data_IF_320701505826
#
_entry.id   IF_320701505826
#
_cell.length_a   1.000
_cell.length_b   1.000
_cell.length_c   1.000
_cell.angle_alpha   90.00
_cell.angle_beta   90.00
_cell.angle_gamma   90.00
#
_symmetry.space_group_name_H-M   'P 1'
#
loop_
_entity.id
_entity.type
_entity.pdbx_description
1 polymer ?
#
# COMPACT_ATOMS: atom_id res chain seq x y z
N UNK A 1 -6.47 15.50 15.89
CA UNK A 1 -5.64 14.58 14.80
C UNK A 1 -6.80 13.96 13.63
N UNK A 2 -7.52 12.76 14.17
CA UNK A 2 -9.07 11.97 13.51
C UNK A 2 -9.59 13.18 12.84
N UNK A 3 -10.20 13.44 13.32
CA UNK A 3 -11.34 14.64 12.93
C UNK A 3 -11.04 15.09 11.97
N UNK A 4 -9.43 15.67 12.14
CA UNK A 4 -9.41 16.97 10.68
C UNK A 4 -8.95 15.67 9.78
N UNK A 5 -8.29 14.47 9.93
CA UNK A 5 -7.64 13.79 8.70
C UNK A 5 -8.93 13.66 7.88
N UNK A 6 -10.11 13.18 8.99
CA UNK A 6 -11.61 12.51 7.89
C UNK A 6 -11.79 13.65 7.54
N UNK A 7 -12.10 15.16 7.81
CA UNK A 7 -12.38 16.09 7.11
C UNK A 7 -11.94 16.32 5.94
N UNK A 8 -10.27 16.56 6.37
CA UNK A 8 -9.40 16.53 4.90
C UNK A 8 -9.89 15.52 4.09
N UNK A 9 -10.28 13.83 4.35
CA UNK A 9 -10.41 13.06 3.30
C UNK A 9 -11.62 13.38 2.66
N UNK A 10 -13.08 13.62 3.68
CA UNK A 10 -14.20 14.36 2.95
C UNK A 10 -14.33 15.08 1.96
N UNK A 11 -13.37 16.29 2.21
CA UNK A 11 -13.25 17.35 1.65
C UNK A 11 -12.71 16.96 -0.01
N UNK A 12 -11.38 16.37 -0.29
CA UNK A 12 -10.80 15.61 -1.05
C UNK A 12 -11.71 14.86 -2.01
N UNK A 13 -12.55 13.77 -1.20
CA UNK A 13 -13.60 13.04 -2.07
C UNK A 13 -14.71 13.97 -2.23
N UNK A 14 -15.30 14.63 -1.61
CA UNK A 14 -16.52 15.79 -1.91
C UNK A 14 -16.33 16.54 -3.32
N UNK A 15 -14.73 17.70 -3.33
CA UNK A 15 -15.15 18.80 -4.02
C UNK A 15 -15.13 18.00 -5.63
N UNK A 16 -15.68 18.77 -6.28
CA UNK A 16 -15.17 18.34 -8.24
C UNK A 16 -14.44 18.39 -8.99
N UNK A 17 -13.23 19.49 -7.83
CA UNK A 17 -11.75 20.25 -8.39
C UNK A 17 -11.03 18.85 -8.79
N UNK A 18 -9.89 19.23 -9.61
CA UNK A 18 -8.67 18.21 -9.41
C UNK A 18 -8.28 18.31 -7.86
N UNK A 19 -7.32 17.76 -7.48
CA UNK A 19 -6.99 17.69 -5.94
C UNK A 19 -5.57 16.54 -5.97
N UNK A 20 -5.07 16.73 -4.89
CA UNK A 20 -3.47 15.91 -4.40
C UNK A 20 -3.85 14.45 -4.91
N UNK A 21 -4.90 14.09 -4.54
CA UNK A 21 -5.10 12.20 -4.74
C UNK A 21 -5.94 12.12 -6.02
N UNK A 22 -4.62 11.03 -6.20
CA UNK A 22 -4.12 10.77 -7.47
C UNK A 22 -5.52 9.67 -7.48
N UNK A 23 -6.04 8.58 -8.56
CA UNK A 23 -7.01 7.68 -8.52
C UNK A 23 -8.16 8.09 -7.87
N UNK A 24 -8.65 9.23 -7.53
CA UNK A 24 -10.12 8.99 -6.30
C UNK A 24 -11.04 8.58 -7.17
N UNK A 25 -11.61 8.50 -8.85
CA UNK A 25 -12.43 7.76 -9.19
C UNK A 25 -11.84 6.57 -10.14
N UNK A 26 -10.72 5.53 -9.58
CA UNK A 26 -10.29 4.12 -10.11
C UNK A 26 -10.89 3.49 -8.65
N UNK A 27 -12.06 3.10 -8.83
CA UNK A 27 -12.99 2.25 -8.15
C UNK A 27 -12.13 0.91 -7.13
N UNK A 28 -11.24 0.13 -8.09
CA UNK A 28 -10.48 -1.00 -7.44
C UNK A 28 -9.38 -0.34 -6.32
N UNK A 29 -8.16 0.56 -6.50
CA UNK A 29 -7.32 1.18 -6.21
C UNK A 29 -7.58 1.86 -4.76
N UNK A 30 -8.53 2.60 -4.71
CA UNK A 30 -9.00 3.49 -3.58
C UNK A 30 -9.66 2.14 -2.42
N UNK A 31 -10.97 1.41 -2.79
CA UNK A 31 -11.63 0.60 -2.46
C UNK A 31 -10.56 -0.55 -1.48
N UNK A 32 -9.87 -0.89 -2.21
CA UNK A 32 -8.79 -1.85 -2.00
C UNK A 32 -7.81 -1.45 -0.92
N UNK A 33 -7.63 -0.13 -1.28
CA UNK A 33 -6.70 0.48 0.51
C UNK A 33 -7.50 0.95 1.23
N UNK A 34 -8.63 1.11 1.35
CA UNK A 34 -9.14 1.45 2.19
C UNK A 34 -9.89 0.10 3.02
N UNK A 35 -10.32 -0.75 2.55
CA UNK A 35 -10.60 -2.26 2.81
C UNK A 35 -9.00 -2.45 3.79
N UNK A 36 -8.35 -2.51 2.79
CA UNK A 36 -6.81 -3.05 3.28
C UNK A 36 -6.22 -2.18 4.99
N UNK A 37 -6.53 -1.16 4.84
CA UNK A 37 -5.96 -0.32 5.78
C UNK A 37 -6.79 -0.82 7.36
N UNK A 38 -7.99 -0.54 7.04
CA UNK A 38 -9.57 -1.18 7.97
C UNK A 38 -8.89 -2.54 8.75
N UNK A 39 -8.86 -3.15 7.64
CA UNK A 39 -8.59 -4.69 8.02
C UNK A 39 -6.97 -4.66 9.05
N UNK A 40 -6.30 -4.14 8.18
CA UNK A 40 -4.85 -3.87 9.11
C UNK A 40 -4.94 -3.09 10.67
N UNK A 41 -5.74 -2.14 10.63
CA UNK A 41 -6.08 -1.77 12.42
C UNK A 41 -6.90 -2.66 12.76
N UNK A 42 -7.70 -3.50 12.63
CA UNK A 42 -8.73 -4.48 13.19
C UNK A 42 -7.82 -5.36 13.56
N UNK A 43 -7.17 -5.98 12.53
CA UNK A 43 -6.28 -7.34 13.09
C UNK A 43 -5.30 -7.50 13.99
N UNK A 44 -4.19 -5.44 14.07
CA UNK A 44 -3.36 -5.31 15.03
C UNK A 44 -4.25 -4.84 16.54
N UNK A 45 -5.21 -4.31 16.75
CA UNK A 45 -6.00 -4.05 17.46
C UNK A 45 -6.96 -5.44 18.48
N UNK A 46 -6.80 -6.12 17.47
CA UNK A 46 -7.89 -7.15 18.03
C UNK A 46 -6.10 -8.44 18.90
N UNK A 47 -5.22 -8.32 17.87
CA UNK A 47 -4.02 -8.87 18.02
C UNK A 47 -3.07 -7.91 19.38
N UNK A 48 -3.00 -6.79 19.61
CA UNK A 48 -2.26 -5.85 21.23
C UNK A 48 -3.71 -6.12 22.06
N UNK A 49 -5.35 -6.39 21.86
CA UNK A 49 -5.98 -6.64 23.11
C UNK A 49 -5.73 -8.16 23.48
N UNK A 50 -5.50 -8.75 22.83
CA UNK A 50 -5.08 -10.21 23.33
C UNK A 50 -4.76 -10.86 24.57
N UNK A 51 -3.48 -10.11 25.19
CA UNK A 51 -3.29 -9.90 26.49
C UNK A 51 -3.82 -9.64 27.76
N UNK A 52 -4.90 -8.43 27.04
CA UNK A 52 -5.92 -7.94 28.47
C UNK A 52 -7.03 -8.29 28.82
N UNK A 53 -7.16 -8.94 27.64
CA UNK A 53 -8.97 -9.64 27.65
C UNK A 53 -9.17 -10.53 26.42
N UNK A 54 -8.68 -11.49 26.70
CA UNK A 54 -8.24 -13.01 25.83
C UNK A 54 -9.88 -13.13 25.32
N UNK A 55 -10.18 -13.44 23.81
CA UNK A 55 -11.68 -14.26 23.50
C UNK A 55 -11.20 -14.93 22.39
N UNK A 56 -12.41 -15.72 22.25
CA UNK A 56 -11.97 -16.77 21.51
C UNK A 56 -11.02 -16.01 19.83
N UNK A 57 -11.99 -15.14 19.12
CA UNK A 57 -11.48 -14.26 18.02
C UNK A 57 -9.95 -13.51 17.95
N UNK A 58 -9.77 -12.78 19.51
CA UNK A 58 -8.28 -12.40 19.90
C UNK A 58 -7.30 -13.35 19.55
N UNK A 59 -7.61 -14.91 20.46
CA UNK A 59 -6.73 -16.00 20.27
C UNK A 59 -6.31 -16.76 18.88
N UNK A 60 -7.35 -16.34 18.47
CA UNK A 60 -7.36 -16.99 16.56
C UNK A 60 -5.98 -16.03 16.27
N UNK A 61 -6.42 -14.88 16.19
CA UNK A 61 -5.42 -13.76 15.48
C UNK A 61 -4.19 -13.74 16.24
N UNK A 62 -4.04 -13.69 17.79
CA UNK A 62 -2.57 -13.89 18.48
C UNK A 62 -1.98 -15.87 17.87
N UNK A 63 -2.65 -16.49 17.43
CA UNK A 63 -2.00 -17.98 17.19
C UNK A 63 -1.56 -17.66 15.78
N UNK A 64 -2.41 -17.05 14.54
CA UNK A 64 -2.37 -16.91 13.68
C UNK A 64 -0.69 -16.14 13.49
N UNK A 65 -0.63 -14.79 14.57
CA UNK A 65 0.50 -14.03 13.99
C UNK A 65 1.78 -14.98 14.44
N UNK A 66 1.35 -15.70 15.89
CA UNK A 66 2.40 -16.39 16.58
C UNK A 66 2.86 -17.84 15.46
N UNK A 67 2.34 -18.22 14.77
CA UNK A 67 2.56 -19.33 13.51
C UNK A 67 3.38 -18.50 12.47
N UNK A 68 3.25 -17.14 11.90
CA UNK A 68 3.03 -16.69 10.77
C UNK A 68 4.75 -15.84 10.87
N UNK A 69 4.87 -15.24 12.52
CA UNK A 69 5.82 -14.61 12.93
C UNK A 69 7.47 -15.36 12.60
N UNK A 70 7.40 -16.71 12.82
CA UNK A 70 9.16 -17.34 12.29
C UNK A 70 9.26 -17.77 11.15
N UNK A 71 8.36 -18.19 9.93
CA UNK A 71 8.32 -18.42 8.62
C UNK A 71 8.34 -16.96 8.25
N UNK A 72 8.09 -15.77 8.33
CA UNK A 72 8.59 -14.33 7.84
C UNK A 72 9.18 -13.60 7.98
N UNK A 73 10.10 -14.27 9.52
CA UNK A 73 11.43 -13.44 10.16
C UNK A 73 12.36 -14.17 9.61
N UNK A 74 12.76 -14.27 8.42
CA UNK A 74 14.29 -14.99 7.76
C UNK A 74 14.63 -14.40 7.72
N UNK A 75 16.48 -14.47 8.23
CA UNK A 75 16.93 -13.36 7.99
C UNK A 75 17.07 -12.79 6.55
N UNK A 76 17.26 -11.02 7.16
CA UNK A 76 17.25 -10.21 6.13
C UNK A 76 15.61 -9.70 5.86
N UNK A 77 14.73 -10.08 6.02
CA UNK A 77 13.27 -9.96 5.67
C UNK A 77 12.92 -8.33 6.45
N UNK A 78 11.65 -8.28 5.35
CA UNK A 78 11.42 -6.82 6.36
C UNK A 78 10.43 -7.18 7.87
N UNK A 79 10.16 -8.21 7.60
CA UNK A 79 9.67 -8.71 9.30
C UNK A 79 10.51 -8.54 10.57
N UNK A 80 11.99 -9.23 9.94
CA UNK A 80 12.84 -9.74 11.05
C UNK A 80 13.70 -8.36 11.37
N UNK A 81 13.69 -7.43 10.10
CA UNK A 81 14.08 -5.74 10.30
C UNK A 81 13.61 -5.16 11.63
N UNK A 82 12.11 -5.27 10.95
CA UNK A 82 11.18 -4.43 12.48
C UNK A 82 11.90 -5.05 13.97
N UNK A 83 11.92 -6.18 13.95
CA UNK A 83 12.34 -7.22 15.25
C UNK A 83 13.38 -6.47 15.95
N UNK A 84 14.49 -6.11 15.13
CA UNK A 84 16.09 -5.56 14.79
C UNK A 84 16.31 -4.00 15.73
N UNK A 85 14.86 -3.01 15.25
CA UNK A 85 15.17 -2.01 15.55
C UNK A 85 14.76 -2.19 16.97
N UNK A 86 14.58 -2.86 17.66
CA UNK A 86 13.90 -2.71 19.66
C UNK A 86 14.80 -3.04 19.88
N UNK A 87 15.08 -2.15 21.20
CA UNK A 87 16.35 -2.57 21.56
C UNK A 87 16.60 -4.21 22.42
N UNK A 88 17.97 -4.36 22.68
CA UNK A 88 18.71 -5.56 23.14
C UNK A 88 17.64 -6.24 25.09
N UNK A 89 17.34 -4.69 25.68
CA UNK A 89 16.35 -4.53 26.62
C UNK A 89 15.04 -5.36 26.62
N UNK A 90 14.77 -5.27 25.55
CA UNK A 90 13.24 -5.51 25.54
C UNK A 90 12.82 -6.71 25.75
N UNK A 91 11.57 -6.80 26.97
CA UNK A 91 10.99 -8.52 27.16
C UNK A 91 10.81 -9.17 25.64
N UNK A 92 11.06 -10.82 26.23
CA UNK A 92 10.32 -11.73 24.84
C UNK A 92 8.44 -11.35 24.47
N UNK A 93 8.23 -11.19 25.76
CA UNK A 93 6.73 -10.58 25.23
C UNK A 93 6.83 -9.83 24.26
N UNK A 94 7.37 -8.77 24.66
CA UNK A 94 6.99 -7.73 23.25
C UNK A 94 7.43 -7.63 22.45
N UNK A 95 8.70 -8.58 22.01
CA UNK A 95 9.22 -8.74 21.07
C UNK A 95 8.34 -9.71 19.89
N UNK A 96 8.25 -10.95 20.86
CA UNK A 96 6.84 -11.97 20.42
C UNK A 96 5.53 -10.72 19.65
N UNK A 97 5.14 -9.74 20.42
CA UNK A 97 3.96 -8.86 19.86
C UNK A 97 4.62 -8.06 18.66
N UNK A 98 5.48 -7.48 18.59
CA UNK A 98 6.08 -6.78 17.50
C UNK A 98 5.77 -7.54 16.31
N UNK A 99 6.73 -8.77 16.76
CA UNK A 99 7.01 -9.49 14.83
C UNK A 99 5.53 -10.41 14.80
N UNK A 100 4.69 -10.57 15.81
CA UNK A 100 3.52 -11.27 15.16
C UNK A 100 2.51 -9.71 14.49
N UNK A 101 2.44 -8.52 15.15
CA UNK A 101 2.28 -7.81 14.32
C UNK A 101 2.80 -6.93 12.55
N UNK A 102 4.04 -7.75 12.72
CA UNK A 102 4.73 -7.21 11.42
C UNK A 102 4.29 -8.36 10.59
N UNK A 103 3.99 -9.60 10.60
CA UNK A 103 3.99 -11.22 10.07
C UNK A 103 2.71 -10.54 9.46
N UNK A 104 1.30 -10.95 10.61
CA UNK A 104 0.45 -10.27 10.23
C UNK A 104 0.09 -9.34 9.14
N UNK A 105 0.81 -7.48 9.31
CA UNK A 105 0.09 -6.63 8.20
C UNK A 105 1.04 -7.13 7.37
N UNK A 106 2.34 -7.94 7.01
CA UNK A 106 3.01 -7.66 5.72
C UNK A 106 2.56 -9.15 5.39
N UNK A 107 1.46 -9.98 5.48
CA UNK A 107 0.70 -11.07 4.92
C UNK A 107 -1.24 -10.01 4.58
N UNK A 108 -1.00 -9.21 4.58
CA UNK A 108 -2.38 -8.69 4.99
C UNK A 108 -2.07 -7.41 3.44
N UNK A 109 -0.56 -6.97 3.43
CA UNK A 109 -0.39 -5.96 2.84
C UNK A 109 -0.17 -7.09 1.17
N UNK A 110 0.68 -8.09 1.00
CA UNK A 110 0.64 -9.09 0.38
C UNK A 110 -0.26 -9.39 -0.55
N UNK A 111 -0.92 -10.10 0.18
CA UNK A 111 -2.89 -10.66 -0.46
C UNK A 111 -3.60 -9.16 -0.44
N UNK A 112 -3.48 -7.79 -0.30
CA UNK A 112 -3.70 -6.62 -1.14
C UNK A 112 -2.95 -6.73 -2.54
N UNK A 113 -1.93 -6.39 -2.80
CA UNK A 113 -1.45 -6.35 -3.72
C UNK A 113 -1.51 -7.37 -4.99
N UNK A 114 -1.65 -8.85 -3.81
CA UNK A 114 -1.91 -10.15 -5.20
C UNK A 114 -3.40 -9.63 -5.23
N UNK A 115 -4.40 -9.47 -5.09
CA UNK A 115 -5.86 -8.95 -5.44
C UNK A 115 -5.97 -7.87 -6.06
N UNK A 116 -4.91 -7.08 -6.19
CA UNK A 116 -5.11 -5.37 -6.83
C UNK A 116 -4.91 -6.17 -8.46
N UNK A 117 -3.15 -6.81 -8.69
CA UNK A 117 -3.05 -7.21 -9.58
C UNK A 117 -3.91 -8.04 -10.05
N UNK A 118 -4.43 -9.22 -9.45
CA UNK A 118 -5.27 -10.07 -10.44
C UNK A 118 -6.62 -9.10 -10.69
N UNK A 119 -7.03 -8.29 -9.73
CA UNK A 119 -8.39 -7.58 -10.32
C UNK A 119 -8.29 -6.70 -11.76
N UNK A 120 -6.64 -5.84 -11.71
CA UNK A 120 -6.58 -5.35 -13.24
C UNK A 120 -6.34 -5.85 -14.18
N UNK A 121 -5.78 -7.28 -13.64
CA UNK A 121 -5.40 -8.01 -14.86
C UNK A 121 -6.68 -9.06 -15.67
N UNK A 122 -7.49 -9.27 -15.08
CA UNK A 122 -9.12 -10.27 -14.91
C UNK A 122 -10.20 -8.98 -15.08
N UNK A 123 -10.36 -8.17 -14.70
CA UNK A 123 -11.45 -7.01 -14.72
C UNK A 123 -11.45 -6.18 -15.73
N UNK A 124 -10.75 -6.27 -16.87
CA UNK A 124 -11.21 -5.06 -17.85
C UNK A 124 -10.87 -3.82 -17.80
N UNK A 125 -10.12 -3.57 -16.21
CA UNK A 125 -10.22 -1.99 -15.72
C UNK A 125 -9.15 -1.45 -16.58
N UNK A 126 -9.15 -0.12 -16.43
CA UNK A 126 -10.36 0.88 -15.88
C UNK A 126 -11.63 0.77 -17.29
N UNK A 127 -11.40 0.01 -18.27
CA UNK A 127 -12.84 0.47 -19.56
C UNK A 127 -14.01 -0.09 -18.98
N UNK A 128 -13.98 -1.34 -18.13
CA UNK A 128 -14.84 -1.81 -17.48
C UNK A 128 -16.31 -0.96 -17.01
N UNK A 129 -15.75 -0.05 -16.13
CA UNK A 129 -16.67 0.84 -14.87
C UNK A 129 -16.31 2.77 -15.59
N UNK A 130 -16.28 2.36 -16.45
CA UNK A 130 -16.79 3.94 -17.25
C UNK A 130 -15.24 4.65 -17.70
N UNK A 131 -15.90 5.61 -18.99
CA UNK A 131 -14.09 6.21 -19.37
C UNK A 131 -13.15 6.78 -18.45
N UNK A 132 -12.32 5.85 -18.44
CA UNK A 132 -10.83 6.26 -17.70
C UNK A 132 -10.82 7.89 -18.35
N UNK A 133 -10.98 8.80 -17.21
CA UNK A 133 -10.94 10.33 -17.16
C UNK A 133 -9.38 10.61 -16.64
N UNK A 134 -8.14 10.58 -17.52
CA UNK A 134 -6.88 10.75 -17.16
C UNK A 134 -6.81 12.28 -16.12
N UNK A 135 -7.36 13.98 -16.43
CA UNK A 135 -7.31 14.83 -15.53
C UNK A 135 -7.94 14.50 -14.11
N UNK A 136 -8.86 13.55 -14.39
CA UNK A 136 -9.62 13.58 -12.86
C UNK A 136 -8.93 12.32 -11.86
N UNK A 137 -8.11 11.56 -12.66
CA UNK A 137 -7.14 10.56 -11.72
C UNK A 137 -5.91 10.72 -11.39
N UNK A 138 -5.13 11.65 -12.38
CA UNK A 138 -4.17 12.19 -12.53
C UNK A 138 -3.76 13.74 -12.64
N UNK A 139 -4.46 14.35 -11.84
CA UNK A 139 -4.51 16.00 -11.91
C UNK A 139 -3.49 16.72 -11.70
N UNK A 140 -2.02 15.76 -11.29
CA UNK A 140 -0.64 16.38 -11.18
C UNK A 140 0.34 15.24 -12.70
N UNK A 141 -0.73 15.00 -13.67
CA UNK A 141 0.12 14.76 -14.82
C UNK A 141 -0.53 15.66 -15.66
N UNK A 142 0.83 15.91 -16.44
CA UNK A 142 0.26 16.95 -17.53
C UNK A 142 1.15 16.60 -19.11
N UNK A 143 -0.14 16.02 -19.81
CA UNK A 143 -0.17 15.55 -20.93
C UNK A 143 1.00 16.12 -22.21
N UNK A 144 1.05 17.33 -22.04
CA UNK A 144 1.58 18.23 -23.00
C UNK A 144 3.13 19.04 -22.50
N UNK A 145 3.43 18.44 -21.41
CA UNK A 145 5.26 19.01 -21.17
C UNK A 145 5.81 17.55 -21.25
N UNK A 146 7.15 17.30 -21.67
CA UNK A 146 7.76 16.80 -21.77
C UNK A 146 7.70 15.15 -22.29
N UNK A 147 7.86 14.70 -23.23
CA UNK A 147 8.59 13.53 -24.00
C UNK A 147 7.11 12.65 -23.97
N UNK A 148 7.33 11.52 -24.45
CA UNK A 148 6.09 10.23 -24.81
C UNK A 148 5.31 10.29 -23.13
N UNK A 149 4.25 10.07 -22.87
CA UNK A 149 2.88 10.02 -22.33
C UNK A 149 3.23 8.71 -21.21
N UNK A 150 3.64 8.12 -22.28
CA UNK A 150 3.25 6.24 -22.13
C UNK A 150 4.75 6.06 -21.85
N UNK A 151 6.01 6.56 -21.87
CA UNK A 151 7.45 6.15 -21.47
C UNK A 151 7.31 6.62 -19.77
N UNK A 152 6.88 8.07 -20.14
CA UNK A 152 6.89 8.17 -18.53
C UNK A 152 5.91 8.08 -17.17
N UNK A 153 4.34 7.28 -18.05
CA UNK A 153 3.85 6.43 -16.62
C UNK A 153 4.80 5.45 -16.62
N UNK A 154 5.28 4.56 -17.05
CA UNK A 154 5.71 3.18 -17.08
C UNK A 154 7.13 3.64 -16.33
N UNK A 155 7.77 4.65 -16.32
CA UNK A 155 9.01 5.08 -15.35
C UNK A 155 8.56 5.48 -14.07
N UNK A 156 7.18 6.18 -14.18
CA UNK A 156 6.61 6.25 -12.17
C UNK A 156 6.75 5.24 -11.89
N UNK A 157 5.62 4.31 -12.84
CA UNK A 157 5.47 3.35 -12.66
C UNK A 157 6.33 2.31 -11.63
N UNK A 158 7.30 2.33 -12.60
CA UNK A 158 8.51 1.40 -12.01
C UNK A 158 9.16 1.73 -10.99
N UNK A 159 9.47 3.28 -10.86
CA UNK A 159 10.01 3.98 -9.60
C UNK A 159 8.95 3.75 -8.08
N UNK A 160 7.43 3.65 -8.23
CA UNK A 160 6.58 3.74 -7.55
C UNK A 160 6.84 1.91 -7.09
N UNK A 161 6.80 1.03 -7.59
CA UNK A 161 6.91 -0.27 -7.19
C UNK A 161 7.72 -0.33 -6.72
N UNK A 162 9.55 0.11 -7.44
CA UNK A 162 10.87 0.17 -6.40
C UNK A 162 10.66 0.13 -5.06
N UNK A 163 10.16 1.50 -5.23
CA UNK A 163 9.95 2.59 -3.66
C UNK A 163 9.43 1.51 -2.82
N UNK A 164 8.16 1.10 -3.24
CA UNK A 164 7.48 0.08 -2.17
C UNK A 164 7.99 -1.56 -2.14
N UNK A 165 8.24 -1.47 -2.45
CA UNK A 165 9.14 -2.84 -2.30
C UNK A 165 10.79 -2.47 -1.04
N UNK A 166 11.40 -1.31 -1.82
CA UNK A 166 12.43 -1.12 -0.96
C UNK A 166 12.03 -0.66 0.42
N UNK A 167 10.72 0.37 0.49
CA UNK A 167 10.36 1.10 1.64
C UNK A 167 10.44 0.07 3.47
N UNK A 168 10.03 -0.76 2.97
CA UNK A 168 9.78 -1.82 4.01
C UNK A 168 11.00 -2.37 4.81
N UNK A 169 12.17 -2.04 4.21
CA UNK A 169 13.58 -2.31 4.47
C UNK A 169 14.31 -1.36 5.10
N UNK A 170 13.95 -0.05 4.35
CA UNK A 170 14.53 0.93 4.67
C UNK A 170 13.86 1.73 5.40
N UNK A 171 12.68 1.57 6.16
CA UNK A 171 11.99 2.38 7.40
C UNK A 171 12.34 1.49 8.96
N UNK A 172 12.71 0.30 8.73
CA UNK A 172 13.29 0.08 10.32
C UNK A 172 14.52 0.91 10.09
N UNK A 173 15.47 0.69 9.58
CA UNK A 173 16.86 0.90 9.23
C UNK A 173 17.07 2.00 9.33
N UNK A 174 16.25 3.38 9.01
CA UNK A 174 16.17 4.53 9.35
C UNK A 174 15.59 4.98 10.69
N UNK A 175 14.69 4.57 11.18
CA UNK A 175 14.18 4.40 12.33
C UNK A 175 15.26 3.91 13.38
N UNK A 176 16.21 2.86 12.75
CA UNK A 176 17.13 2.77 14.02
C UNK A 176 18.27 3.86 14.01
N UNK A 177 18.69 4.73 12.76
CA UNK A 177 19.95 5.40 12.99
C UNK A 177 19.16 6.98 13.29
N UNK A 178 18.05 7.42 13.34
CA UNK A 178 17.35 8.17 13.68
C UNK A 178 17.76 8.47 15.55
N UNK A 179 18.50 7.50 15.90
CA UNK A 179 18.57 7.47 17.20
C UNK A 179 18.93 8.84 17.95
N UNK A 180 17.77 8.55 19.33
CA UNK A 180 17.67 10.70 19.73
C UNK A 180 16.19 10.63 19.58
N UNK A 181 15.51 10.55 18.39
CA UNK A 181 14.07 11.60 18.16
C UNK A 181 12.81 10.68 17.73
N UNK A 182 13.03 9.16 18.00
CA UNK A 182 11.69 8.30 17.82
C UNK A 182 12.56 7.09 18.60
N UNK A 183 11.96 6.92 20.00
CA UNK A 183 11.79 5.92 20.77
C UNK A 183 11.52 4.75 20.32
N UNK A 184 12.42 3.73 20.12
CA UNK A 184 11.71 2.32 19.96
C UNK A 184 10.91 1.79 20.67
N UNK A 185 11.00 2.33 21.96
CA UNK A 185 9.98 1.90 23.11
C UNK A 185 8.54 2.07 22.98
N UNK A 186 8.20 3.34 21.58
CA UNK A 186 6.94 3.07 21.22
C UNK A 186 6.49 2.35 20.45
N UNK A 187 6.68 0.70 20.21
CA UNK A 187 6.07 -0.24 19.70
C UNK A 187 5.39 -1.28 20.68
N UNK A 188 6.00 -0.42 22.04
CA UNK A 188 5.79 -1.77 23.12
C UNK A 188 4.29 -1.45 23.55
N UNK A 189 3.86 0.00 23.26
CA UNK A 189 2.67 0.72 23.58
C UNK A 189 1.56 0.28 22.43
N UNK A 190 0.81 -0.33 23.16
CA UNK A 190 -0.23 -0.88 21.97
C UNK A 190 -0.78 0.03 21.19
N UNK A 191 -1.50 1.04 21.49
CA UNK A 191 -1.63 2.66 20.47
C UNK A 191 -0.70 2.38 19.14
N UNK A 192 0.35 3.01 19.25
CA UNK A 192 1.66 2.90 18.84
C UNK A 192 1.89 1.90 17.70
N UNK A 193 1.95 0.61 18.35
CA UNK A 193 1.86 -0.62 17.49
C UNK A 193 1.40 -0.99 16.39
N UNK A 194 -0.24 -0.36 16.94
CA UNK A 194 -1.49 -0.88 16.02
C UNK A 194 -1.43 0.27 14.94
N UNK A 195 -0.72 1.63 14.60
CA UNK A 195 -0.49 2.72 14.15
C UNK A 195 0.71 2.66 13.14
N UNK A 196 2.01 2.52 14.23
CA UNK A 196 3.36 2.20 13.37
C UNK A 196 3.19 0.94 12.07
N UNK A 197 2.91 -0.21 12.98
CA UNK A 197 3.02 -1.29 11.85
C UNK A 197 2.41 -1.26 10.81
N UNK A 198 0.81 -0.98 11.08
CA UNK A 198 -0.35 -0.51 9.70
C UNK A 198 0.67 -0.06 8.70
N UNK A 199 1.27 1.69 8.93
CA UNK A 199 1.79 2.46 8.67
C UNK A 199 3.00 1.68 7.30
N UNK A 200 3.88 1.10 8.40
CA UNK A 200 4.86 0.82 7.49
C UNK A 200 4.82 -0.64 6.23
N UNK A 201 3.15 -1.28 6.97
CA UNK A 201 2.95 -2.57 6.21
C UNK A 201 1.98 -1.40 4.85
N UNK A 202 1.31 -0.75 4.89
CA UNK A 202 0.39 0.17 4.56
C UNK A 202 0.44 1.07 3.49
N UNK A 203 1.83 1.73 3.50
CA UNK A 203 2.40 2.95 2.68
C UNK A 203 3.37 1.92 1.48
N UNK A 204 4.02 1.16 1.59
CA UNK A 204 4.95 0.89 0.14
C UNK A 204 3.77 -0.41 -0.57
N UNK A 205 2.62 -0.99 0.15
CA UNK A 205 1.64 -1.50 -0.31
C UNK A 205 0.93 -0.67 -1.24
N UNK A 206 0.68 0.41 -0.90
CA UNK A 206 -0.35 1.46 -1.19
C UNK A 206 0.32 2.16 -2.69
N UNK A 207 2.07 2.57 -2.54
CA UNK A 207 2.78 2.40 -3.90
C UNK A 207 3.09 1.69 -4.98
N UNK A 208 3.42 0.35 -4.67
CA UNK A 208 3.32 -1.02 -5.27
C UNK A 208 1.80 -0.85 -6.41
N UNK A 209 0.32 -0.71 -5.58
CA UNK A 209 -0.86 -0.80 -6.57
C UNK A 209 -0.87 0.32 -7.01
N UNK A 210 -0.21 1.59 -6.80
CA UNK A 210 -0.03 2.59 -8.01
C UNK A 210 0.84 2.47 -8.74
N UNK A 211 1.80 1.79 -8.90
CA UNK A 211 2.95 1.49 -9.88
C UNK A 211 2.15 0.59 -10.55
N UNK A 212 1.57 -0.35 -10.37
CA UNK A 212 1.04 -1.39 -11.23
C UNK A 212 -0.24 -0.87 -11.79
N UNK A 213 -0.83 0.03 -10.94
CA UNK A 213 -2.03 1.25 -11.82
C UNK A 213 -1.48 2.03 -13.14
N UNK A 214 -0.12 2.54 -12.39
CA UNK A 214 0.20 3.08 -13.85
C UNK A 214 0.84 2.55 -15.15
N UNK A 215 1.48 1.63 -14.81
CA UNK A 215 1.55 0.61 -16.31
C UNK A 215 0.91 0.14 -16.68
N UNK A 216 -0.30 -0.28 -16.26
CA UNK A 216 -1.52 -0.73 -16.66
C UNK A 216 -2.12 0.36 -17.57
N UNK A 217 -2.36 1.50 -16.86
CA UNK A 217 -2.90 2.51 -17.66
C UNK A 217 -1.99 2.76 -19.41
N UNK A 218 -0.98 2.65 -18.78
CA UNK A 218 0.58 3.04 -20.07
C UNK A 218 0.25 1.86 -21.32
N UNK A 219 0.02 0.83 -20.77
CA UNK A 219 -0.19 -0.08 -21.63
C UNK A 219 -1.48 0.18 -22.54
N UNK A 220 -2.62 0.28 -22.01
CA UNK A 220 -4.16 0.55 -22.95
C UNK A 220 -3.77 2.05 -23.68
N UNK A 221 -3.21 2.88 -23.06
CA UNK A 221 -2.86 4.24 -24.21
C UNK A 221 -2.20 3.33 -25.61
N UNK A 222 -0.80 2.92 -25.09
CA UNK A 222 0.11 2.50 -26.17
C UNK A 222 -0.52 1.03 -27.09
N UNK A 223 -1.76 0.47 -26.61
CA UNK A 223 -3.27 -0.14 -27.38
C UNK A 223 -3.62 0.15 -28.32
N UNK A 224 -4.45 1.26 -27.48
CA UNK A 224 -4.83 2.61 -27.93
C UNK A 224 -4.21 3.21 -29.41
N UNK A 225 -3.13 3.57 -29.10
CA UNK A 225 -2.48 4.06 -30.36
C UNK A 225 -2.20 3.64 -31.38
N UNK A 226 -2.04 1.89 -31.34
CA UNK A 226 -1.58 0.90 -32.44
C UNK A 226 -3.02 0.33 -33.19
N UNK A 227 -3.59 0.18 -32.33
CA UNK A 227 -5.20 0.23 -33.13
C UNK A 227 -5.60 1.81 -34.02
N UNK A 228 -5.24 2.74 -33.45
CA UNK A 228 -5.72 3.87 -34.32
C UNK A 228 -4.87 4.09 -35.80
N UNK A 229 -3.32 4.05 -35.59
CA UNK A 229 -2.30 3.87 -36.54
C UNK A 229 -2.90 2.65 -37.59
N UNK A 230 -3.47 1.59 -36.92
CA UNK A 230 -3.79 0.32 -38.07
C UNK A 230 -5.12 0.54 -38.81
N UNK A 231 -5.67 1.48 -37.98
CA UNK A 231 -7.42 1.69 -38.86
C UNK A 231 -7.10 3.05 -39.87
N UNK A 232 -5.92 3.70 -39.70
CA UNK A 232 -5.45 4.71 -40.51
C UNK A 232 -4.63 4.51 -41.66
N UNK A 233 -3.86 3.50 -41.45
CA UNK A 233 -3.26 2.46 -43.06
C UNK A 233 -4.27 2.09 -43.46
N UNK A 234 -5.27 1.25 -42.77
CA UNK A 234 -6.42 1.05 -43.32
C UNK A 234 -7.11 1.84 -44.59
N UNK A 235 -7.48 2.81 -44.02
CA UNK A 235 -8.29 4.12 -44.87
C UNK A 235 -7.42 4.62 -45.74
N UNK A 236 -5.94 4.50 -45.86
CA UNK A 236 -5.45 4.72 -46.63
C UNK A 236 -4.83 4.01 -47.99
N UNK A 237 -5.17 2.66 -47.47
CA UNK A 237 -4.97 1.62 -48.79
C UNK A 237 -6.32 1.23 -49.45
N UNK A 238 -7.20 1.91 -48.85
CA UNK A 238 -8.52 1.69 -49.77
C UNK A 238 -9.30 2.35 -50.81
#
# INVERSE_FOLDING_TARGET
MALLGGALTFAEYFSSFPSFVEFRAAPPLNRMRFAACFAMIVTLSLLARHPLEPTGLTALIHGLGMQLGPVLAFEYSPVQLIVLMMPEATSEPSLLMVRSAASLSYVLAALTIAGFALIIRIGNWPVGNGAFNVWVNLPLFDPTTGGDVVTRLQRDGRINIIAGILLPFAIPVLFKLSSGVLDSALLTKPQMLVWLIAGWAFVPASLIMRGLAFLRIAELIAQKRRAAYADTDALQTA
#
